data_IF_389734622787
#
_entry.id   IF_389734622787
#
_cell.length_a   1.000
_cell.length_b   1.000
_cell.length_c   1.000
_cell.angle_alpha   90.00
_cell.angle_beta   90.00
_cell.angle_gamma   90.00
#
_symmetry.space_group_name_H-M   'P 1'
#
loop_
_entity.id
_entity.type
_entity.pdbx_description
1 polymer ?
#
# COMPACT_ATOMS: atom_id res chain seq x y z
N UNK A 1 24.42 9.83 -12.11
CA UNK A 1 23.23 10.00 -11.69
C UNK A 1 22.23 10.32 -13.08
N UNK A 2 22.24 11.50 -13.48
CA UNK A 2 21.47 11.36 -14.82
C UNK A 2 21.98 10.28 -15.65
N UNK A 3 23.17 9.64 -16.01
CA UNK A 3 22.78 8.24 -16.86
C UNK A 3 22.50 7.24 -16.62
N UNK A 4 22.41 6.79 -15.26
CA UNK A 4 20.84 6.03 -14.35
C UNK A 4 19.92 6.33 -15.20
N UNK A 5 19.40 7.52 -14.47
CA UNK A 5 17.88 7.86 -14.65
C UNK A 5 17.50 7.77 -16.32
N UNK A 6 18.23 7.96 -17.25
CA UNK A 6 18.42 8.46 -18.57
C UNK A 6 17.94 6.55 -19.30
N UNK A 7 19.23 5.75 -18.79
CA UNK A 7 18.78 4.11 -18.85
C UNK A 7 17.49 3.91 -18.31
N UNK A 8 17.27 4.06 -17.43
CA UNK A 8 16.00 3.96 -16.26
C UNK A 8 14.65 4.19 -17.61
N UNK A 9 14.64 5.27 -17.57
CA UNK A 9 14.04 5.57 -18.65
C UNK A 9 13.66 5.01 -20.00
N UNK A 10 14.52 4.96 -20.72
CA UNK A 10 14.25 4.10 -21.78
C UNK A 10 14.21 2.58 -21.44
N UNK A 11 14.48 1.70 -20.42
CA UNK A 11 13.97 0.53 -20.13
C UNK A 11 12.51 0.81 -19.97
N UNK A 12 12.01 1.62 -19.19
CA UNK A 12 10.49 1.94 -19.31
C UNK A 12 9.61 2.17 -20.52
N UNK A 13 10.28 2.87 -21.55
CA UNK A 13 10.02 3.39 -22.53
C UNK A 13 9.37 2.96 -23.28
N UNK A 14 10.46 1.50 -23.60
CA UNK A 14 11.09 0.28 -24.38
C UNK A 14 10.11 -1.06 -24.09
N UNK A 15 9.70 -1.17 -22.61
CA UNK A 15 8.98 -2.03 -22.07
C UNK A 15 7.83 -2.15 -22.77
N UNK A 16 7.53 -3.73 -23.19
CA UNK A 16 5.94 -4.07 -23.34
C UNK A 16 4.91 -3.88 -21.96
N UNK A 17 5.27 -4.48 -20.98
CA UNK A 17 4.51 -4.35 -20.17
C UNK A 17 5.38 -4.02 -18.49
N UNK A 18 5.05 -3.11 -17.44
CA UNK A 18 6.04 -3.25 -16.38
C UNK A 18 4.97 -3.45 -15.18
N UNK A 19 5.82 -3.76 -14.69
CA UNK A 19 5.25 -4.45 -13.10
C UNK A 19 5.82 -3.81 -12.20
N UNK A 20 5.06 -3.07 -11.52
CA UNK A 20 5.37 -2.35 -10.28
C UNK A 20 5.47 -3.36 -8.83
N UNK A 21 6.59 -3.51 -8.21
CA UNK A 21 6.02 -4.19 -6.59
C UNK A 21 6.35 -3.03 -5.81
N UNK A 22 5.63 -2.52 -5.33
CA UNK A 22 5.38 -1.74 -3.95
C UNK A 22 5.11 -2.50 -2.19
N UNK A 23 5.31 -1.45 -0.99
CA UNK A 23 5.59 -1.87 0.13
C UNK A 23 5.24 -0.46 0.90
N UNK A 24 5.13 -1.02 1.95
CA UNK A 24 4.87 -0.14 3.22
C UNK A 24 5.71 1.65 2.74
N UNK A 25 6.56 1.23 2.10
CA UNK A 25 7.75 2.87 2.03
C UNK A 25 7.14 3.75 1.27
N UNK A 26 6.44 3.05 -0.03
CA UNK A 26 5.62 4.25 -0.75
C UNK A 26 4.53 4.74 -0.36
N UNK A 27 4.15 4.51 0.61
CA UNK A 27 3.12 5.72 1.94
C UNK A 27 3.50 6.05 2.79
N UNK A 28 4.78 5.77 3.64
CA UNK A 28 5.46 6.63 4.16
C UNK A 28 4.68 7.99 4.09
N UNK A 29 5.18 8.43 2.87
CA UNK A 29 5.29 10.22 2.68
C UNK A 29 3.50 10.58 2.85
N UNK A 30 2.43 9.56 2.56
CA UNK A 30 1.12 9.66 2.99
C UNK A 30 0.90 10.11 4.49
N UNK A 31 1.79 9.68 5.32
CA UNK A 31 1.53 9.36 6.80
C UNK A 31 0.92 8.02 7.28
N UNK A 32 1.33 7.03 6.31
CA UNK A 32 0.64 5.84 6.79
C UNK A 32 2.36 4.99 7.59
N UNK A 33 2.04 4.85 9.10
CA UNK A 33 3.00 4.38 9.67
C UNK A 33 3.42 2.57 8.68
N UNK A 34 4.89 2.94 8.58
CA UNK A 34 5.11 1.13 8.27
C UNK A 34 5.80 0.59 9.91
N UNK A 35 5.99 -0.68 9.82
CA UNK A 35 6.30 -1.67 10.32
C UNK A 35 7.47 -1.13 11.60
N UNK A 36 8.16 -0.62 10.75
CA UNK A 36 9.60 0.24 11.91
C UNK A 36 9.56 1.63 12.56
N UNK A 37 7.59 2.56 11.99
CA UNK A 37 7.73 3.13 12.69
C UNK A 37 6.52 3.32 13.91
N UNK A 38 6.24 1.62 13.65
CA UNK A 38 5.09 1.11 14.58
C UNK A 38 5.74 0.73 16.15
N UNK A 39 7.11 1.80 16.82
CA UNK A 39 7.35 1.66 17.91
C UNK A 39 6.80 2.90 18.74
N UNK A 40 5.87 3.99 18.19
CA UNK A 40 4.93 4.67 18.30
C UNK A 40 3.57 4.39 18.55
N UNK A 41 2.77 4.89 19.73
CA UNK A 41 1.70 4.67 19.24
C UNK A 41 0.96 3.32 19.98
N UNK A 42 -0.11 3.30 19.75
CA UNK A 42 -0.69 1.58 20.50
C UNK A 42 -0.12 0.45 19.52
N UNK A 43 0.50 0.59 18.56
CA UNK A 43 1.20 -0.26 17.60
C UNK A 43 2.39 -0.85 18.69
N UNK A 44 2.90 0.08 19.55
CA UNK A 44 4.03 -0.69 20.45
C UNK A 44 3.79 -1.19 21.37
N UNK A 45 2.10 -1.77 21.95
CA UNK A 45 1.65 -1.93 22.86
C UNK A 45 1.42 -3.34 22.68
N UNK A 46 1.32 -3.62 21.24
CA UNK A 46 0.98 -5.28 20.61
C UNK A 46 1.94 -5.31 19.46
N UNK A 47 2.24 -6.90 19.30
CA UNK A 47 3.33 -7.45 18.10
C UNK A 47 2.49 -7.55 17.30
N UNK A 48 2.49 -8.18 16.06
CA UNK A 48 1.47 -7.90 15.13
C UNK A 48 0.73 -9.45 14.72
N UNK A 49 1.92 -10.58 15.55
CA UNK A 49 1.25 -11.41 15.74
C UNK A 49 0.04 -11.76 16.74
N UNK A 50 0.09 -10.70 17.75
CA UNK A 50 -0.67 -10.83 18.77
C UNK A 50 -2.37 -10.24 18.25
N UNK A 51 -2.15 -9.64 16.81
CA UNK A 51 -3.40 -9.32 16.54
C UNK A 51 -4.11 -8.93 15.10
N UNK A 52 -2.53 -9.56 14.15
CA UNK A 52 -2.97 -9.48 12.73
C UNK A 52 -3.07 -11.00 12.33
N UNK A 53 -3.35 -12.15 13.29
CA UNK A 53 -3.78 -13.47 12.93
C UNK A 53 -4.90 -14.23 13.27
N UNK A 54 -5.54 -15.33 12.88
CA UNK A 54 -6.51 -15.77 13.06
C UNK A 54 -6.73 -16.38 14.58
N UNK A 55 -5.73 -16.64 14.98
CA UNK A 55 -5.63 -17.39 16.61
C UNK A 55 -5.80 -16.08 17.56
N UNK A 56 -5.56 -14.75 17.02
CA UNK A 56 -5.48 -13.66 17.81
C UNK A 56 -7.00 -13.33 17.58
N UNK A 57 -7.64 -13.53 16.61
CA UNK A 57 -8.92 -13.08 16.09
C UNK A 57 -10.12 -14.19 17.19
N UNK A 58 -9.39 -15.39 17.17
CA UNK A 58 -10.44 -16.53 18.46
C UNK A 58 -10.49 -16.34 19.29
N UNK A 59 -9.22 -15.82 19.87
CA UNK A 59 -9.11 -15.72 21.23
C UNK A 59 -9.64 -14.06 22.36
N UNK A 60 -9.40 -13.04 21.43
CA UNK A 60 -9.86 -11.59 21.66
C UNK A 60 -10.39 -11.31 20.48
N UNK A 61 -11.64 -11.66 19.60
CA UNK A 61 -12.13 -10.81 18.62
C UNK A 61 -12.85 -9.24 18.80
N UNK A 62 -12.95 -9.10 19.85
CA UNK A 62 -13.16 -7.36 19.75
C UNK A 62 -11.99 -6.73 20.17
N UNK A 63 -10.99 -6.86 20.75
CA UNK A 63 -9.98 -6.54 20.46
C UNK A 63 -9.12 -6.41 19.25
N UNK A 64 -9.29 -7.38 18.20
CA UNK A 64 -9.06 -7.53 16.81
C UNK A 64 -9.26 -6.69 16.05
N UNK A 65 -11.16 -6.45 16.15
CA UNK A 65 -11.79 -5.79 15.51
C UNK A 65 -11.75 -4.63 15.71
N UNK A 66 -11.69 -3.64 17.09
CA UNK A 66 -10.91 -2.16 17.41
C UNK A 66 -10.15 -2.10 16.47
N UNK A 67 -8.75 -2.68 16.67
CA UNK A 67 -7.88 -2.54 15.81
C UNK A 67 -7.77 -2.33 14.32
N UNK A 68 -8.60 -3.19 13.63
CA UNK A 68 -8.62 -3.06 12.54
C UNK A 68 -9.68 -2.14 12.54
N UNK A 69 -10.43 -1.58 12.93
CA UNK A 69 -11.45 -0.14 12.86
C UNK A 69 -10.74 1.12 13.22
N UNK A 70 -10.01 1.01 13.86
CA UNK A 70 -9.05 2.39 14.38
C UNK A 70 -7.69 2.26 13.44
N UNK A 71 -7.37 1.56 12.31
CA UNK A 71 -6.49 1.41 11.36
C UNK A 71 -7.52 2.20 9.70
N UNK A 72 -8.57 1.44 9.66
CA UNK A 72 -9.64 1.78 8.89
C UNK A 72 -9.77 3.79 8.98
N UNK A 73 -10.08 3.26 10.41
CA UNK A 73 -10.13 4.91 10.32
C UNK A 73 -8.79 6.11 10.17
N UNK A 74 -7.64 5.53 10.69
CA UNK A 74 -6.36 6.24 9.89
C UNK A 74 -6.50 6.39 9.11
N UNK A 75 -6.52 5.13 8.02
CA UNK A 75 -6.28 5.63 6.45
C UNK A 75 -7.26 5.96 5.79
N UNK A 76 -8.67 6.32 6.48
CA UNK A 76 -9.58 7.65 5.85
C UNK A 76 -9.15 8.91 5.96
N UNK A 77 -7.86 9.64 6.75
CA UNK A 77 -7.68 10.53 6.95
C UNK A 77 -6.23 10.78 6.06
N UNK A 78 -5.82 9.53 5.56
CA UNK A 78 -4.72 10.05 4.61
C UNK A 78 -5.10 10.18 3.08
N UNK A 79 -3.96 10.58 2.27
CA UNK A 79 -3.90 10.78 0.90
C UNK A 79 -3.10 9.87 -0.21
N UNK A 80 -3.40 9.88 -1.36
CA UNK A 80 -2.31 9.23 -2.01
C UNK A 80 -1.54 10.67 -2.48
N UNK A 81 -0.28 10.24 -2.20
CA UNK A 81 0.96 10.73 -2.42
C UNK A 81 1.38 10.75 -3.63
N UNK A 82 2.49 11.78 -4.40
CA UNK A 82 3.10 12.03 -5.63
C UNK A 82 3.91 10.80 -6.32
N UNK A 83 3.91 9.95 -5.72
CA UNK A 83 4.31 8.22 -6.26
C UNK A 83 2.81 7.50 -6.56
N UNK A 84 1.96 7.74 -5.67
CA UNK A 84 0.84 6.56 -5.98
C UNK A 84 0.06 7.34 -6.97
N UNK A 85 0.05 8.77 -7.55
CA UNK A 85 -0.17 9.88 -8.70
C UNK A 85 0.50 9.59 -9.43
N UNK A 86 1.82 9.52 -9.90
CA UNK A 86 2.21 9.26 -10.85
C UNK A 86 2.09 7.90 -11.64
N UNK A 87 2.01 6.35 -10.70
CA UNK A 87 1.95 5.31 -11.06
C UNK A 87 0.19 5.10 -12.06
N UNK A 88 -0.87 5.71 -11.64
CA UNK A 88 -1.94 6.04 -12.09
C UNK A 88 -2.10 6.56 -13.08
N UNK A 89 -1.01 8.33 -13.24
CA UNK A 89 -1.23 8.56 -14.28
C UNK A 89 0.09 7.92 -15.48
N UNK A 90 1.00 7.31 -15.13
CA UNK A 90 1.43 6.64 -16.55
C UNK A 90 0.02 5.59 -17.01
N UNK A 91 -0.63 4.81 -15.70
CA UNK A 91 -1.22 3.81 -16.67
C UNK A 91 -2.61 4.76 -17.49
N UNK A 92 -2.74 5.62 -17.30
CA UNK A 92 -3.87 6.46 -17.90
C UNK A 92 -3.36 6.35 -19.38
N UNK A 93 -2.65 6.89 -19.13
CA UNK A 93 -1.90 7.44 -20.80
C UNK A 93 -1.05 6.31 -21.49
N UNK A 94 -0.77 5.04 -21.01
CA UNK A 94 -0.45 3.67 -20.97
C UNK A 94 -1.14 2.53 -21.05
N UNK A 95 -2.77 2.28 -21.78
CA UNK A 95 -3.65 1.59 -21.37
C UNK A 95 -2.71 -0.03 -21.28
N UNK A 96 -3.34 -0.67 -20.37
CA UNK A 96 -2.61 -2.31 -20.59
C UNK A 96 -0.99 -2.40 -20.58
N UNK A 97 -0.54 -1.35 -20.13
CA UNK A 97 1.00 -1.25 -20.36
C UNK A 97 1.85 -1.35 -18.21
N UNK A 98 0.24 -1.26 -17.41
CA UNK A 98 1.71 -1.02 -15.79
C UNK A 98 0.44 -1.78 -15.31
N UNK A 99 0.79 -2.81 -14.34
CA UNK A 99 0.48 -3.70 -13.42
C UNK A 99 0.76 -3.41 -12.23
N UNK A 100 0.23 -2.54 -11.09
CA UNK A 100 0.63 -2.47 -9.72
C UNK A 100 0.32 -4.08 -8.64
N UNK A 101 1.24 -4.28 -7.92
CA UNK A 101 1.66 -5.45 -7.49
C UNK A 101 2.30 -4.81 -6.02
N UNK A 102 0.77 -4.77 -5.02
CA UNK A 102 1.10 -3.96 -3.90
C UNK A 102 1.08 -5.18 -2.22
N UNK A 103 1.91 -5.41 -1.41
CA UNK A 103 1.86 -5.66 -0.48
C UNK A 103 0.80 -5.03 0.22
N UNK A 104 0.88 -3.43 0.00
CA UNK A 104 -0.43 -2.50 0.83
C UNK A 104 -1.96 -3.31 1.31
N UNK A 105 -2.47 -2.62 1.79
CA UNK A 105 -3.55 -2.80 2.22
C UNK A 105 -4.94 -1.45 2.31
N UNK A 106 -4.00 -0.38 2.24
CA UNK A 106 -4.27 1.62 2.39
C UNK A 106 -5.15 1.38 1.02
N UNK A 107 -5.22 0.72 0.15
CA UNK A 107 -5.97 1.55 -1.07
C UNK A 107 -5.70 2.89 -1.64
N UNK A 108 -4.56 3.01 -1.32
CA UNK A 108 -3.83 3.99 -1.99
C UNK A 108 -3.71 4.07 -3.35
N UNK A 109 -2.90 3.42 -3.77
CA UNK A 109 -2.90 2.68 -5.43
C UNK A 109 -4.21 3.18 -5.62
N UNK A 110 -5.47 2.77 -5.62
CA UNK A 110 -6.85 2.61 -6.32
C UNK A 110 -7.05 3.73 -6.04
N UNK A 111 -7.32 4.37 -4.83
CA UNK A 111 -7.80 5.94 -4.47
C UNK A 111 -6.72 6.86 -5.65
N UNK A 112 -5.50 6.73 -6.03
CA UNK A 112 -4.93 7.38 -6.61
C UNK A 112 -5.50 7.41 -8.18
N UNK A 113 -6.18 6.10 -8.93
CA UNK A 113 -6.64 5.84 -9.98
C UNK A 113 -6.42 5.06 -10.54
N UNK A 114 -5.30 4.13 -9.91
CA UNK A 114 -4.52 2.83 -10.64
C UNK A 114 -5.94 1.66 -10.53
N UNK A 115 -6.04 1.12 -11.59
CA UNK A 115 -7.29 0.37 -11.84
C UNK A 115 -6.69 -1.26 -12.21
N UNK A 116 -5.10 -1.60 -12.51
CA UNK A 116 -4.49 -2.96 -12.65
C UNK A 116 -3.87 -3.26 -11.79
N UNK A 117 -4.71 -3.37 -10.35
CA UNK A 117 -3.55 -3.20 -8.83
C UNK A 117 -3.87 -4.73 -8.42
N UNK A 118 -2.78 -5.49 -8.38
CA UNK A 118 -3.12 -6.65 -7.70
C UNK A 118 -2.63 -6.08 -6.04
N UNK A 119 -3.41 -6.61 -4.99
CA UNK A 119 -3.22 -6.61 -3.81
C UNK A 119 -3.42 -7.80 -2.91
N UNK A 120 -1.96 -8.10 -3.14
CA UNK A 120 -1.51 -9.47 -2.53
C UNK A 120 -2.13 -9.73 -0.98
N UNK A 121 -2.23 -9.04 0.01
CA UNK A 121 -2.83 -8.97 1.20
C UNK A 121 -4.05 -8.45 1.54
N UNK A 122 -4.96 -7.89 0.74
CA UNK A 122 -6.15 -7.62 0.14
C UNK A 122 -6.53 -6.23 0.34
N UNK A 123 -7.37 -5.83 1.17
CA UNK A 123 -7.71 -4.66 1.79
C UNK A 123 -8.61 -3.99 2.69
N UNK A 124 -8.43 -3.17 3.57
CA UNK A 124 -8.70 -2.72 4.65
C UNK A 124 -10.20 -2.22 4.60
N UNK A 125 -10.53 -1.36 3.89
CA UNK A 125 -11.64 -1.13 2.87
C UNK A 125 -12.59 -2.10 2.73
N UNK A 126 -12.31 -3.03 2.29
CA UNK A 126 -13.08 -3.88 2.10
C UNK A 126 -13.28 -5.25 2.99
N UNK A 127 -14.42 -5.58 4.11
CA UNK A 127 -14.51 -6.57 4.91
C UNK A 127 -15.33 -7.60 4.26
N UNK A 128 -14.18 -8.61 4.28
CA UNK A 128 -14.72 -10.23 3.90
C UNK A 128 -14.70 -11.03 4.55
#
# INVERSE_FOLDING_TARGET
MEDLLARARQCLQHAAHIAVLSGAGISAESGVPTFRDAQTGLWARFRPEELATEDAFRRHPERVWDWYAERRASLAAVQPNAGHLALAEFERRHPGRLTVITQNVDGLHQRAGSQDVLALHGSLAEDR
#
